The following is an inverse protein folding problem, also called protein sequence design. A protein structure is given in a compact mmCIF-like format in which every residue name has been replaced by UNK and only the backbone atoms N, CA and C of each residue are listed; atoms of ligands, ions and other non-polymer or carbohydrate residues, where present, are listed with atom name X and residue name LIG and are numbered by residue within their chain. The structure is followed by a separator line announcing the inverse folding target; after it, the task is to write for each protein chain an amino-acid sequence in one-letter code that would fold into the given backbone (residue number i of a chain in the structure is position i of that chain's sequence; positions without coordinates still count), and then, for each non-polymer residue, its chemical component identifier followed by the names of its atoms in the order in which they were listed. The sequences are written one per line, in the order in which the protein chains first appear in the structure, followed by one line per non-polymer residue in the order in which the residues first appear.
data_IF_398754909282
#
_entry.id   IF_398754909282
#
_cell.length_a   1.000
_cell.length_b   1.000
_cell.length_c   1.000
_cell.angle_alpha   90.00
_cell.angle_beta   90.00
_cell.angle_gamma   90.00
#
_symmetry.space_group_name_H-M   'P 1'
#
loop_
_entity.id
_entity.type
_entity.pdbx_description
1 polymer ?
#
# COMPACT_ATOMS: atom_id res chain seq x y z
N UNK A 1 -34.19 -36.73 43.25
CA UNK A 1 -33.06 -35.25 42.23
C UNK A 1 -34.43 -35.00 41.41
N UNK A 2 -34.89 -33.84 41.30
CA UNK A 2 -35.81 -33.19 40.37
C UNK A 2 -35.07 -33.08 38.71
N UNK A 3 -36.21 -33.31 38.18
CA UNK A 3 -36.47 -32.84 36.74
C UNK A 3 -35.40 -31.94 36.30
N UNK A 4 -35.67 -30.70 37.16
CA UNK A 4 -34.83 -29.62 36.73
C UNK A 4 -33.69 -29.48 36.74
N UNK A 5 -32.75 -30.24 37.71
CA UNK A 5 -31.49 -30.36 37.37
C UNK A 5 -30.67 -31.33 36.28
N UNK A 6 -31.78 -32.17 35.40
CA UNK A 6 -30.53 -32.81 33.95
C UNK A 6 -31.62 -31.82 33.48
N UNK A 7 -32.27 -30.70 33.09
CA UNK A 7 -32.53 -29.68 32.51
C UNK A 7 -31.17 -28.47 32.09
N UNK A 8 -30.78 -28.22 33.54
CA UNK A 8 -29.91 -27.40 33.54
C UNK A 8 -28.34 -27.81 32.82
N UNK A 9 -28.41 -29.07 33.24
CA UNK A 9 -26.55 -29.84 32.53
C UNK A 9 -26.84 -29.72 31.32
N UNK A 10 -28.31 -30.18 31.03
CA UNK A 10 -28.05 -30.45 28.77
C UNK A 10 -28.04 -28.61 28.30
N UNK A 11 -28.32 -27.75 29.03
CA UNK A 11 -28.05 -26.50 28.59
C UNK A 11 -26.68 -25.59 28.78
N UNK A 12 -25.96 -26.26 29.85
CA UNK A 12 -24.56 -25.80 29.89
C UNK A 12 -23.70 -27.07 28.93
N UNK A 13 -23.86 -28.39 28.47
CA UNK A 13 -23.47 -29.36 27.62
C UNK A 13 -23.50 -28.30 26.20
N UNK A 14 -24.90 -27.90 26.12
CA UNK A 14 -25.15 -27.47 24.52
C UNK A 14 -24.12 -26.11 24.19
N UNK A 15 -24.40 -24.64 25.46
CA UNK A 15 -23.18 -23.60 25.57
C UNK A 15 -22.24 -24.34 25.51
N UNK A 16 -21.38 -25.02 26.22
CA UNK A 16 -19.72 -25.55 26.04
C UNK A 16 -20.05 -26.12 24.49
N UNK A 17 -20.58 -26.78 24.21
CA UNK A 17 -20.65 -27.20 22.30
C UNK A 17 -20.27 -26.10 21.39
N UNK A 18 -21.29 -25.20 22.19
CA UNK A 18 -21.33 -24.40 21.23
C UNK A 18 -20.21 -23.40 21.08
N UNK A 19 -19.78 -22.61 22.43
CA UNK A 19 -18.65 -22.23 22.67
C UNK A 19 -17.33 -22.76 22.19
N UNK A 20 -17.29 -23.80 22.12
CA UNK A 20 -16.03 -24.85 21.23
C UNK A 20 -16.18 -24.84 19.45
N UNK A 21 -17.00 -24.15 18.91
CA UNK A 21 -16.85 -24.09 17.36
C UNK A 21 -15.95 -22.70 17.17
N UNK A 22 -15.39 -21.96 17.54
CA UNK A 22 -14.94 -20.59 17.23
C UNK A 22 -12.93 -20.94 18.04
N UNK A 23 -12.69 -22.30 17.92
CA UNK A 23 -10.87 -22.50 17.79
C UNK A 23 -10.85 -21.77 16.27
N UNK A 24 -10.49 -20.77 15.79
CA UNK A 24 -9.52 -20.77 14.79
C UNK A 24 -8.47 -21.02 14.98
N UNK A 25 -8.58 -22.38 14.16
CA UNK A 25 -7.78 -23.41 13.79
C UNK A 25 -6.23 -22.31 13.04
N UNK A 26 -5.70 -22.56 13.98
CA UNK A 26 -3.92 -22.09 13.42
C UNK A 26 -3.49 -22.65 12.14
N UNK A 27 -4.09 -22.41 11.20
CA UNK A 27 -3.59 -22.89 10.45
C UNK A 27 -2.57 -22.34 9.68
N UNK A 28 -1.56 -22.92 9.71
CA UNK A 28 -0.01 -22.25 9.45
C UNK A 28 -0.04 -22.50 7.79
N UNK A 29 -0.15 -20.98 6.76
CA UNK A 29 0.04 -21.15 5.89
C UNK A 29 1.09 -21.95 5.12
N UNK A 30 0.72 -22.84 4.63
CA UNK A 30 2.09 -23.29 3.79
C UNK A 30 2.64 -22.66 2.24
N UNK A 31 3.57 -22.80 2.42
CA UNK A 31 3.80 -22.18 0.67
C UNK A 31 3.14 -22.99 -0.42
N UNK A 32 3.14 -24.29 0.04
CA UNK A 32 2.19 -24.51 -1.45
C UNK A 32 0.74 -24.20 -1.43
N UNK A 33 -0.15 -23.33 -0.50
CA UNK A 33 -1.18 -23.29 -0.35
C UNK A 33 -1.51 -21.77 -1.19
N UNK A 34 -0.37 -21.50 -1.61
CA UNK A 34 0.07 -19.75 -2.00
C UNK A 34 -1.26 -19.26 -3.13
N UNK A 35 -1.60 -19.84 -3.80
CA UNK A 35 -2.93 -20.02 -4.83
C UNK A 35 -4.24 -20.11 -4.00
N UNK A 36 -4.46 -20.53 -3.25
CA UNK A 36 -5.79 -20.34 -1.93
C UNK A 36 -5.88 -19.27 -1.05
N UNK A 37 -4.77 -18.75 -1.23
CA UNK A 37 -4.77 -17.06 -0.04
C UNK A 37 -5.78 -16.06 -0.42
N UNK A 38 -5.87 -15.55 -1.56
CA UNK A 38 -6.62 -14.93 -1.85
C UNK A 38 -8.21 -15.02 -1.12
N UNK A 39 -8.60 -16.00 -1.47
CA UNK A 39 -9.48 -16.77 -1.27
C UNK A 39 -10.12 -16.60 0.05
N UNK A 40 -9.27 -17.13 0.73
CA UNK A 40 -8.63 -17.27 2.25
C UNK A 40 -9.01 -16.11 3.09
N UNK A 41 -8.19 -15.14 2.40
CA UNK A 41 -8.42 -13.74 3.21
C UNK A 41 -10.14 -13.14 2.76
N UNK A 42 -10.44 -13.34 1.81
CA UNK A 42 -11.73 -13.07 1.17
C UNK A 42 -12.69 -13.24 2.26
N UNK A 43 -12.57 -14.96 2.70
CA UNK A 43 -13.69 -15.81 3.76
C UNK A 43 -12.85 -15.61 4.97
N UNK A 44 -12.28 -14.73 5.43
CA UNK A 44 -11.69 -14.27 6.68
C UNK A 44 -11.41 -15.42 7.43
N UNK A 45 -10.46 -16.54 6.46
CA UNK A 45 -10.18 -17.71 7.33
C UNK A 45 -8.70 -17.43 7.69
N UNK A 46 -7.91 -16.71 6.83
CA UNK A 46 -6.45 -15.71 7.51
C UNK A 46 -6.62 -14.30 8.07
N UNK A 47 -5.76 -14.16 8.35
CA UNK A 47 -5.12 -12.54 8.12
C UNK A 47 -4.05 -12.18 7.32
N UNK A 48 -3.89 -10.81 7.19
CA UNK A 48 -2.48 -10.27 6.30
C UNK A 48 -1.40 -11.06 6.64
N UNK A 49 -1.55 -10.92 7.87
CA UNK A 49 -0.06 -11.54 8.84
C UNK A 49 0.14 -12.84 8.85
N UNK A 50 -0.84 -13.56 8.40
CA UNK A 50 -0.21 -15.69 8.65
C UNK A 50 0.13 -15.60 7.13
N UNK A 51 0.54 -14.61 6.35
CA UNK A 51 0.78 -15.12 5.16
C UNK A 51 2.76 -15.01 4.80
N UNK A 52 2.69 -16.18 4.85
CA UNK A 52 3.97 -16.31 5.18
C UNK A 52 5.14 -15.41 3.85
N UNK A 53 6.34 -15.49 3.89
CA UNK A 53 7.32 -14.61 2.76
C UNK A 53 7.91 -15.51 2.17
N UNK A 54 7.74 -15.37 1.21
CA UNK A 54 8.16 -16.86 0.20
C UNK A 54 9.59 -16.54 -0.06
N UNK A 55 10.28 -15.10 -0.11
CA UNK A 55 11.42 -14.31 -0.67
C UNK A 55 12.79 -15.17 -0.14
N UNK A 56 13.71 -15.60 -0.75
CA UNK A 56 14.89 -15.96 -0.33
C UNK A 56 15.09 -17.03 0.97
N UNK A 57 14.26 -17.98 0.43
CA UNK A 57 13.73 -19.40 1.32
C UNK A 57 14.10 -19.94 0.66
N UNK A 58 14.83 -21.22 0.39
CA UNK A 58 15.55 -22.60 -0.53
C UNK A 58 14.04 -23.21 -0.29
N UNK A 59 13.28 -23.62 0.96
CA UNK A 59 12.19 -24.27 1.24
C UNK A 59 10.88 -23.62 0.70
N UNK A 60 10.82 -22.63 0.11
CA UNK A 60 9.82 -21.69 -0.41
C UNK A 60 9.44 -21.69 -1.74
N UNK A 61 10.22 -22.22 -2.64
CA UNK A 61 10.11 -22.43 -4.18
C UNK A 61 8.36 -23.02 -4.37
N UNK A 62 7.74 -23.76 -3.72
CA UNK A 62 6.91 -24.30 -3.74
C UNK A 62 5.45 -23.13 -3.64
N UNK A 63 6.17 -22.37 -3.17
CA UNK A 63 4.96 -20.67 -2.93
C UNK A 63 4.47 -20.38 -4.78
N UNK A 64 5.63 -20.44 -5.51
CA UNK A 64 5.82 -19.89 -6.98
C UNK A 64 5.45 -20.87 -7.73
N UNK A 65 6.58 -21.88 -7.66
CA UNK A 65 6.04 -23.47 -8.59
C UNK A 65 5.39 -24.69 -7.63
N UNK A 66 5.08 -25.29 -9.31
CA UNK A 66 3.82 -26.51 -8.52
C UNK A 66 4.91 -27.73 -8.78
N UNK A 67 6.14 -27.88 -9.60
CA UNK A 67 6.89 -28.70 -9.18
C UNK A 67 8.64 -28.01 -9.87
N UNK A 68 9.50 -28.79 -9.50
CA UNK A 68 10.76 -28.21 -9.85
C UNK A 68 10.59 -27.55 -11.46
N UNK A 69 11.39 -26.50 -11.46
CA UNK A 69 11.20 -25.52 -12.42
C UNK A 69 12.04 -26.56 -13.61
N UNK A 70 11.91 -26.10 -15.16
CA UNK A 70 12.96 -26.48 -16.09
C UNK A 70 13.16 -25.47 -16.91
N UNK A 71 14.43 -25.82 -18.44
CA UNK A 71 14.14 -24.37 -19.31
C UNK A 71 12.76 -24.45 -20.03
N UNK A 72 12.33 -25.44 -19.83
CA UNK A 72 10.78 -25.58 -21.02
C UNK A 72 9.77 -25.27 -20.54
N UNK A 73 9.67 -25.63 -18.91
CA UNK A 73 8.48 -25.09 -18.38
C UNK A 73 8.36 -24.66 -16.59
N UNK A 74 8.20 -24.03 -16.71
CA UNK A 74 9.02 -23.27 -14.99
C UNK A 74 8.00 -23.50 -13.80
N UNK A 75 6.62 -24.34 -14.62
CA UNK A 75 5.82 -25.07 -13.61
C UNK A 75 5.20 -23.39 -12.51
N UNK A 76 5.14 -22.55 -12.74
CA UNK A 76 4.15 -21.84 -12.17
C UNK A 76 2.56 -21.98 -11.67
N UNK A 77 2.45 -21.85 -10.67
CA UNK A 77 1.63 -21.91 -9.61
C UNK A 77 0.19 -21.19 -10.24
N UNK A 78 0.22 -20.03 -11.07
CA UNK A 78 -0.73 -19.06 -12.03
C UNK A 78 -0.36 -19.02 -13.31
N UNK A 79 -0.85 -18.58 -14.27
CA UNK A 79 -0.56 -18.28 -15.68
C UNK A 79 -0.02 -17.33 -15.89
N UNK A 80 1.04 -17.17 -16.13
CA UNK A 80 2.58 -16.25 -16.13
C UNK A 80 2.70 -15.60 -14.83
N UNK A 81 3.79 -14.84 -14.80
CA UNK A 81 4.65 -14.07 -14.01
C UNK A 81 3.49 -13.07 -12.45
N UNK A 82 2.76 -12.00 -13.81
CA UNK A 82 2.14 -11.62 -12.79
C UNK A 82 0.73 -12.19 -11.95
N UNK A 83 0.51 -13.17 -12.35
CA UNK A 83 -0.72 -13.81 -11.55
C UNK A 83 0.26 -14.62 -11.03
N UNK A 84 1.58 -14.94 -10.70
CA UNK A 84 1.71 -15.53 -9.69
C UNK A 84 2.29 -14.83 -8.64
N UNK A 85 3.10 -14.07 -8.39
CA UNK A 85 2.94 -12.90 -7.52
C UNK A 85 1.76 -12.41 -6.91
N UNK A 86 0.63 -12.46 -7.90
CA UNK A 86 -0.29 -11.64 -7.32
C UNK A 86 -1.09 -12.69 -6.52
N UNK A 87 -0.77 -14.02 -6.12
CA UNK A 87 -1.38 -14.85 -5.52
C UNK A 87 -1.33 -14.04 -4.25
N UNK A 88 -0.71 -13.53 -3.69
CA UNK A 88 -0.15 -13.26 -2.03
C UNK A 88 -0.18 -11.70 -2.26
N UNK A 89 1.08 -11.01 -3.59
CA UNK A 89 0.30 -9.66 -3.61
C UNK A 89 -0.32 -8.83 -3.68
N UNK A 90 -1.76 -9.41 -4.26
CA UNK A 90 -2.77 -8.91 -4.13
C UNK A 90 -3.76 -8.60 -3.02
N UNK A 91 -3.42 -8.55 -1.79
CA UNK A 91 -4.14 -9.10 -0.73
C UNK A 91 -2.95 -8.30 0.18
N UNK A 92 -1.55 -8.42 0.04
CA UNK A 92 -0.19 -7.26 0.29
C UNK A 92 -0.59 -6.12 0.20
N UNK A 93 -0.88 -6.18 -0.82
CA UNK A 93 -0.56 -4.89 -1.71
C UNK A 93 -1.18 -4.44 -3.01
N UNK A 94 -2.08 -3.53 -2.65
CA UNK A 94 -3.54 -3.19 -3.59
C UNK A 94 -2.82 -1.85 -4.25
N UNK A 95 -1.63 -1.96 -4.72
CA UNK A 95 -0.82 -0.51 -5.03
C UNK A 95 -0.42 -0.86 -6.36
N UNK A 96 -1.12 -1.72 -7.20
CA UNK A 96 -1.20 -1.82 -8.82
C UNK A 96 -1.42 -0.81 -9.39
N UNK A 97 -1.79 0.60 -8.46
CA UNK A 97 -2.22 2.10 -9.25
C UNK A 97 -0.47 2.64 -9.58
N UNK A 98 0.56 2.35 -8.26
CA UNK A 98 1.82 3.44 -8.26
C UNK A 98 2.60 2.30 -8.75
N UNK A 99 2.30 0.29 -9.06
CA UNK A 99 3.47 -0.16 -9.67
C UNK A 99 2.41 -0.57 -11.15
N UNK A 100 3.09 0.31 -12.48
CA UNK A 100 2.79 -0.29 -13.49
C UNK A 100 3.39 -1.68 -14.03
N UNK A 101 2.17 -2.32 -13.91
CA UNK A 101 1.93 -3.63 -14.71
C UNK A 101 1.00 -3.85 -15.57
N UNK A 102 1.10 -4.68 -16.46
CA UNK A 102 0.79 -4.92 -18.04
C UNK A 102 0.28 -3.46 -18.74
N UNK A 103 1.09 -2.55 -17.95
CA UNK A 103 1.21 -1.34 -19.50
C UNK A 103 2.12 -1.52 -20.12
N UNK A 104 1.34 -1.07 -21.03
CA UNK A 104 2.48 -1.05 -22.67
C UNK A 104 3.88 -0.12 -22.80
N UNK A 105 5.07 -0.63 -23.13
CA UNK A 105 5.81 -0.04 -23.40
C UNK A 105 6.65 0.27 -24.75
N UNK A 106 6.49 2.10 -24.69
CA UNK A 106 6.89 2.52 -25.85
C UNK A 106 8.06 2.25 -26.54
N UNK A 107 7.91 2.03 -28.29
CA UNK A 107 8.86 1.69 -28.86
C UNK A 107 10.26 2.41 -28.17
N UNK A 108 9.94 3.83 -28.18
CA UNK A 108 11.36 4.68 -27.67
C UNK A 108 11.93 4.42 -26.25
N UNK A 109 11.05 3.73 -25.81
CA UNK A 109 10.94 3.60 -24.11
C UNK A 109 11.93 1.84 -24.24
N UNK A 110 11.92 1.34 -25.04
CA UNK A 110 11.77 -0.29 -24.94
C UNK A 110 13.06 -0.14 -25.91
N UNK A 111 13.46 1.02 -26.48
CA UNK A 111 15.35 1.30 -27.09
C UNK A 111 16.24 1.71 -26.03
N UNK A 112 15.70 2.46 -25.43
CA UNK A 112 16.72 2.56 -24.21
C UNK A 112 17.16 1.56 -22.96
N UNK A 113 16.02 0.82 -22.92
CA UNK A 113 15.67 -0.17 -22.33
C UNK A 113 17.23 -0.96 -21.97
N UNK A 114 18.28 -1.35 -20.97
CA UNK A 114 19.11 -2.11 -20.85
C UNK A 114 18.44 -3.78 -21.13
N UNK A 115 19.20 -4.30 -21.81
CA UNK A 115 19.26 -5.88 -22.38
C UNK A 115 18.31 -6.65 -21.64
N UNK A 116 19.05 -6.74 -20.12
CA UNK A 116 18.07 -7.22 -18.89
C UNK A 116 17.25 -7.04 -18.68
N UNK A 117 17.03 -5.91 -18.75
CA UNK A 117 15.10 -5.11 -18.71
C UNK A 117 14.52 -6.06 -19.53
N UNK A 118 14.91 -5.76 -21.10
CA UNK A 118 14.15 -5.39 -22.58
C UNK A 118 13.53 -6.95 -22.44
N UNK A 119 14.36 -7.95 -22.60
CA UNK A 119 14.36 -9.37 -22.29
C UNK A 119 12.85 -10.12 -21.17
N UNK A 120 12.51 -8.93 -20.48
CA UNK A 120 11.72 -9.60 -19.38
C UNK A 120 10.31 -9.07 -19.75
N UNK A 121 10.15 -8.15 -20.37
CA UNK A 121 8.89 -7.60 -21.09
C UNK A 121 7.87 -8.59 -21.36
N UNK A 122 6.66 -8.33 -21.21
CA UNK A 122 5.58 -9.42 -21.67
C UNK A 122 5.08 -9.07 -22.91
N UNK A 123 4.51 -9.89 -23.74
CA UNK A 123 3.88 -9.80 -24.72
C UNK A 123 2.42 -9.80 -24.51
N UNK A 124 1.62 -7.86 -25.00
CA UNK A 124 0.59 -8.02 -24.58
C UNK A 124 -0.35 -8.03 -25.99
N UNK A 125 -0.69 -9.10 -26.84
CA UNK A 125 -1.03 -9.58 -27.72
C UNK A 125 -0.79 -8.04 -28.88
N UNK A 126 -2.23 -7.50 -29.16
CA UNK A 126 -1.83 -6.35 -30.55
C UNK A 126 -1.50 -5.04 -29.96
N UNK A 127 -1.21 -4.83 -28.90
CA UNK A 127 -0.30 -4.13 -28.00
C UNK A 127 1.03 -3.82 -27.74
N UNK A 128 1.39 -4.65 -28.02
CA UNK A 128 3.07 -4.61 -27.93
C UNK A 128 3.40 -5.13 -26.66
N UNK A 129 5.16 -5.17 -26.32
CA UNK A 129 5.45 -5.34 -25.14
C UNK A 129 4.73 -4.71 -24.38
N UNK A 130 4.70 -5.39 -22.61
CA UNK A 130 4.43 -4.56 -21.53
C UNK A 130 5.22 -4.99 -20.49
N UNK A 131 5.25 -3.96 -19.03
CA UNK A 131 5.71 -4.35 -18.25
C UNK A 131 4.96 -5.54 -17.01
N UNK A 132 5.84 -6.10 -16.76
CA UNK A 132 5.62 -6.93 -15.38
C UNK A 132 6.47 -7.63 -14.26
N UNK A 133 5.89 -7.87 -13.26
CA UNK A 133 6.91 -8.00 -11.89
C UNK A 133 8.21 -7.92 -12.34
N UNK A 134 8.52 -9.31 -13.42
CA UNK A 134 9.84 -9.40 -13.31
C UNK A 134 10.62 -8.62 -14.21
N UNK A 135 9.95 -7.26 -14.48
CA UNK A 135 10.56 -6.36 -15.50
C UNK A 135 11.59 -5.51 -14.43
N UNK A 136 11.08 -5.20 -12.95
CA UNK A 136 11.72 -4.24 -12.15
C UNK A 136 12.25 -5.51 -11.46
N UNK A 137 11.70 -6.83 -10.82
CA UNK A 137 12.36 -7.57 -10.05
C UNK A 137 13.23 -8.74 -10.84
N UNK A 138 14.11 -8.99 -10.51
CA UNK A 138 14.86 -9.93 -10.95
C UNK A 138 15.16 -10.98 -9.70
N UNK A 139 13.45 -11.59 -10.35
CA UNK A 139 13.43 -13.20 -9.20
C UNK A 139 14.41 -14.47 -9.12
N UNK A 140 15.07 -13.99 -10.26
CA UNK A 140 15.93 -15.66 -9.87
C UNK A 140 17.26 -15.38 -9.13
N UNK A 141 17.49 -13.98 -8.23
CA UNK A 141 18.06 -13.40 -7.39
C UNK A 141 18.16 -14.61 -6.04
N UNK A 142 16.93 -14.97 -5.60
CA UNK A 142 16.47 -15.68 -4.75
C UNK A 142 16.02 -16.98 -5.51
N UNK A 143 16.21 -17.66 -6.53
CA UNK A 143 16.44 -19.30 -6.85
C UNK A 143 17.67 -19.94 -7.01
N UNK A 144 18.52 -18.90 -7.09
CA UNK A 144 20.14 -18.80 -7.11
C UNK A 144 20.58 -18.98 -5.93
N UNK A 145 21.12 -20.16 -5.40
CA UNK A 145 21.74 -20.09 -3.68
C UNK A 145 22.76 -19.36 -3.65
N UNK A 146 23.77 -19.04 -4.90
CA UNK A 146 24.43 -18.08 -4.92
C UNK A 146 24.97 -16.73 -5.00
N UNK A 147 23.70 -16.33 -4.80
CA UNK A 147 23.11 -14.97 -5.17
C UNK A 147 22.08 -14.72 -3.51
N UNK A 148 22.15 -15.83 -2.83
CA UNK A 148 21.54 -15.47 -2.06
C UNK A 148 22.21 -14.51 -0.68
N UNK A 149 23.21 -14.03 -0.80
CA UNK A 149 24.66 -12.95 -0.04
C UNK A 149 23.47 -11.65 -0.57
N UNK A 150 23.09 -11.95 -1.90
CA UNK A 150 22.83 -9.99 -2.20
C UNK A 150 22.00 -9.79 -1.74
N UNK A 151 20.78 -10.43 -1.22
CA UNK A 151 19.63 -10.38 -0.18
C UNK A 151 19.92 -8.56 0.91
N UNK A 152 20.99 -8.83 1.29
CA UNK A 152 21.92 -8.17 2.34
C UNK A 152 21.80 -6.36 1.90
N UNK A 153 22.21 -6.13 0.18
CA UNK A 153 22.37 -4.96 -0.63
C UNK A 153 21.19 -4.91 -1.32
N UNK A 154 20.53 -5.89 -1.70
CA UNK A 154 19.27 -5.67 -2.44
C UNK A 154 17.90 -6.50 -2.44
N UNK A 155 17.53 -6.46 -0.99
CA UNK A 155 16.30 -7.46 0.08
C UNK A 155 14.87 -7.85 -1.26
N UNK A 156 14.84 -6.40 -2.12
CA UNK A 156 13.60 -6.45 -2.26
C UNK A 156 14.27 -7.22 -4.41
N UNK A 157 15.20 -7.42 -4.62
CA UNK A 157 15.52 -7.93 -5.49
C UNK A 157 15.08 -7.35 -7.08
N UNK A 158 15.73 -5.89 -6.76
CA UNK A 158 15.58 -5.11 -7.93
C UNK A 158 16.78 -5.11 -9.20
N UNK A 159 15.81 -5.55 -10.18
CA UNK A 159 16.94 -5.63 -11.20
C UNK A 159 18.32 -5.02 -11.81
N UNK A 160 18.96 -4.89 -12.05
CA UNK A 160 20.33 -4.15 -11.97
C UNK A 160 20.07 -3.20 -10.88
N UNK A 161 20.08 -3.36 -9.80
CA UNK A 161 20.67 -2.81 -8.32
C UNK A 161 21.73 -3.57 -7.95
N UNK A 162 22.15 -2.86 -6.51
CA UNK A 162 21.49 -2.33 -6.14
C UNK A 162 21.54 -0.69 -6.08
N UNK A 163 20.82 -0.11 -6.36
CA UNK A 163 20.37 0.90 -6.63
C UNK A 163 20.86 2.58 -5.26
N UNK A 164 21.41 3.27 -5.68
CA UNK A 164 21.46 4.39 -4.45
C UNK A 164 20.13 5.14 -4.14
N UNK A 165 19.34 5.40 -5.04
CA UNK A 165 18.09 5.99 -5.06
C UNK A 165 16.85 5.14 -6.22
N UNK A 166 15.76 5.45 -5.70
CA UNK A 166 14.34 4.37 -6.52
C UNK A 166 14.54 5.21 -7.89
N UNK A 167 14.86 6.45 -8.12
CA UNK A 167 14.82 7.14 -9.79
C UNK A 167 16.00 6.18 -10.19
N UNK A 168 16.94 5.67 -9.60
CA UNK A 168 18.29 5.22 -10.40
C UNK A 168 17.19 4.20 -11.35
N UNK A 169 16.88 3.30 -10.70
CA UNK A 169 16.23 2.47 -11.56
C UNK A 169 14.84 3.02 -12.47
N UNK A 170 14.22 3.81 -12.69
CA UNK A 170 13.45 4.94 -13.30
C UNK A 170 14.56 5.13 -14.67
N UNK A 171 15.32 5.29 -14.43
CA UNK A 171 16.20 6.00 -15.56
C UNK A 171 16.90 4.51 -16.46
N UNK A 172 16.63 3.20 -16.03
CA UNK A 172 16.76 2.43 -16.69
C UNK A 172 15.89 2.22 -18.18
N UNK A 173 14.25 3.19 -18.41
CA UNK A 173 13.71 3.19 -19.12
C UNK A 173 13.44 5.02 -19.50
N UNK A 174 13.20 5.54 -18.70
CA UNK A 174 13.26 6.76 -18.30
C UNK A 174 14.16 7.67 -18.87
N UNK A 175 14.02 8.84 -19.60
CA UNK A 175 15.53 9.97 -19.89
C UNK A 175 15.80 10.72 -18.76
N UNK A 176 17.29 10.61 -18.43
CA UNK A 176 17.40 11.28 -16.76
C UNK A 176 17.43 12.90 -16.62
N UNK A 177 17.47 13.52 -18.23
CA UNK A 177 17.60 14.44 -18.64
C UNK A 177 15.74 15.21 -18.60
N UNK A 178 15.14 14.37 -19.37
CA UNK A 178 13.19 14.38 -19.47
C UNK A 178 12.51 14.16 -18.94
N UNK A 179 13.21 13.21 -17.67
CA UNK A 179 12.40 12.30 -16.64
C UNK A 179 11.83 13.41 -15.78
N UNK A 180 10.54 14.22 -15.87
CA UNK A 180 9.84 14.48 -14.42
C UNK A 180 9.22 13.12 -13.50
N UNK A 181 9.38 13.39 -12.34
CA UNK A 181 8.42 12.43 -11.25
C UNK A 181 7.68 12.75 -12.06
N UNK A 182 7.05 11.65 -11.48
CA UNK A 182 5.54 11.44 -11.41
C UNK A 182 4.83 12.94 -9.97
N UNK A 183 4.32 13.98 -10.37
CA UNK A 183 4.06 14.89 -9.20
C UNK A 183 2.60 14.33 -9.31
N UNK A 184 2.08 13.81 -8.14
CA UNK A 184 0.54 13.43 -8.28
C UNK A 184 -0.27 14.92 -6.98
N UNK A 185 0.46 15.61 -7.39
CA UNK A 185 -0.13 17.39 -6.29
C UNK A 185 -0.27 18.25 -7.29
N UNK A 186 0.31 18.06 -8.43
CA UNK A 186 -0.19 18.82 -9.79
C UNK A 186 -1.46 18.24 -10.25
N UNK A 187 -2.40 18.56 -9.90
CA UNK A 187 -3.78 18.43 -10.11
C UNK A 187 -4.76 19.06 -10.69
N UNK A 188 -3.99 20.84 -11.07
CA UNK A 188 -4.77 21.09 -12.18
C UNK A 188 -3.93 21.97 -13.44
N UNK A 189 -4.56 21.44 -14.05
CA UNK A 189 -3.45 22.23 -15.81
C UNK A 189 -3.96 23.82 -15.45
N UNK A 190 -3.01 23.91 -16.92
CA UNK A 190 -2.77 25.23 -17.07
C UNK A 190 -3.84 25.98 -17.85
N UNK A 191 -4.62 25.15 -17.99
CA UNK A 191 -6.52 25.93 -18.49
C UNK A 191 -7.30 25.93 -17.21
N UNK A 192 -6.83 25.57 -16.44
CA UNK A 192 -7.58 25.02 -14.99
C UNK A 192 -8.55 24.40 -14.86
N UNK A 193 -8.27 23.05 -15.68
CA UNK A 193 -9.60 21.96 -15.70
C UNK A 193 -8.30 20.89 -14.63
N UNK A 194 -8.99 19.92 -13.80
CA UNK A 194 -8.69 18.79 -12.78
C UNK A 194 -8.29 17.98 -13.36
N UNK A 195 -7.17 17.42 -13.42
CA UNK A 195 -6.20 16.16 -14.44
C UNK A 195 -6.44 14.96 -13.69
N UNK A 196 -7.71 14.71 -14.22
CA UNK A 196 -8.02 13.01 -13.39
C UNK A 196 -7.69 11.69 -13.20
N UNK A 197 -6.58 11.69 -14.52
CA UNK A 197 -5.69 10.78 -13.64
C UNK A 197 -4.70 10.84 -12.66
N UNK A 198 -4.45 12.11 -11.85
CA UNK A 198 -3.62 12.32 -10.80
C UNK A 198 -4.45 12.14 -9.80
N UNK A 199 -5.68 12.03 -10.19
CA UNK A 199 -6.79 12.01 -8.53
C UNK A 199 -6.90 10.54 -8.62
N UNK A 200 -7.09 9.88 -9.88
CA UNK A 200 -6.70 7.94 -9.80
C UNK A 200 -5.29 7.72 -9.55
N UNK A 201 -4.49 8.06 -8.73
CA UNK A 201 -3.20 7.71 -8.20
C UNK A 201 -3.79 7.30 -6.79
N UNK A 202 -4.56 8.23 -6.18
CA UNK A 202 -5.06 8.32 -5.19
C UNK A 202 -6.29 7.74 -4.48
N UNK A 203 -7.36 7.92 -5.38
CA UNK A 203 -8.98 7.35 -5.73
C UNK A 203 -9.24 6.35 -6.01
N UNK A 204 -9.88 5.65 -5.63
CA UNK A 204 -9.99 4.62 -6.70
C UNK A 204 -11.17 5.19 -7.67
N UNK A 205 -11.56 5.75 -7.39
CA UNK A 205 -12.67 6.63 -8.57
C UNK A 205 -12.50 8.00 -8.89
N UNK A 206 -13.11 8.65 -9.33
CA UNK A 206 -12.95 10.29 -9.00
C UNK A 206 -13.53 10.84 -8.35
N UNK A 207 -13.28 11.31 -7.45
CA UNK A 207 -14.39 12.11 -5.86
C UNK A 207 -14.99 13.18 -6.76
N UNK A 208 -16.08 13.43 -6.24
CA UNK A 208 -17.69 14.47 -6.93
C UNK A 208 -17.83 15.33 -5.59
N UNK A 209 -17.52 16.14 -5.30
CA UNK A 209 -18.19 17.06 -4.49
C UNK A 209 -19.81 17.84 -5.15
N UNK A 210 -20.76 17.23 -4.35
CA UNK A 210 -21.95 17.58 -4.61
C UNK A 210 -22.10 18.87 -4.11
N UNK A 211 -23.25 19.87 -4.69
CA UNK A 211 -24.60 20.95 -4.46
C UNK A 211 -24.52 21.53 -2.90
N UNK A 212 -24.18 20.24 -2.31
CA UNK A 212 -24.80 20.45 -0.60
C UNK A 212 -22.74 20.40 -0.21
N UNK A 213 -22.28 20.24 -1.08
CA UNK A 213 -20.70 20.06 0.04
C UNK A 213 -20.53 18.62 0.41
N UNK A 214 -21.35 17.40 -0.09
CA UNK A 214 -20.88 16.18 -0.04
C UNK A 214 -20.15 15.63 -1.01
N UNK A 215 -18.95 14.89 -0.32
CA UNK A 215 -18.67 14.30 -1.35
C UNK A 215 -18.56 12.85 -1.63
N UNK A 216 -18.55 12.15 -2.66
CA UNK A 216 -18.66 11.15 -2.72
C UNK A 216 -17.53 10.22 -3.50
N UNK A 217 -17.81 9.28 -4.04
CA UNK A 217 -16.79 8.46 -4.50
C UNK A 217 -15.05 8.69 -4.51
N UNK A 218 -15.13 9.15 -3.02
CA UNK A 218 -13.66 9.71 -2.39
C UNK A 218 -12.87 8.31 -2.13
N UNK A 219 -13.33 7.34 -2.16
CA UNK A 219 -12.60 6.11 -1.78
C UNK A 219 -11.12 6.18 -2.11
N UNK A 220 -10.57 5.80 -1.35
CA UNK A 220 -9.11 5.55 -1.16
C UNK A 220 -8.27 4.01 -2.48
N UNK A 221 -6.88 4.23 -2.45
CA UNK A 221 -6.51 3.29 -3.31
C UNK A 221 -6.37 2.15 -2.61
N UNK A 222 -5.85 2.48 -1.41
CA UNK A 222 -5.50 1.29 -0.40
C UNK A 222 -6.83 1.77 0.92
N UNK A 223 -6.91 0.48 1.27
CA UNK A 223 -8.34 0.76 2.22
C UNK A 223 -8.08 0.69 3.70
N UNK A 224 -6.60 -0.31 3.87
CA UNK A 224 -6.03 0.12 5.09
C UNK A 224 -4.75 0.47 5.31
N UNK A 225 -4.85 1.08 6.05
CA UNK A 225 -3.26 1.61 5.96
C UNK A 225 -3.20 3.34 5.58
N UNK A 226 -3.63 4.44 5.34
CA UNK A 226 -3.67 5.22 4.66
C UNK A 226 -2.17 5.87 4.54
N UNK A 227 -1.38 5.47 5.27
CA UNK A 227 -0.05 6.25 5.98
C UNK A 227 1.32 5.31 4.76
N UNK A 228 0.88 3.96 3.88
CA UNK A 228 1.35 3.40 3.55
C UNK A 228 1.12 3.85 1.94
N UNK A 229 -0.13 4.82 1.68
CA UNK A 229 -0.37 5.82 0.45
C UNK A 229 0.85 6.86 0.37
N UNK A 230 1.23 7.44 1.06
CA UNK A 230 2.28 8.46 1.14
C UNK A 230 3.16 7.85 0.99
N UNK A 231 3.30 7.52 2.10
CA UNK A 231 4.81 6.64 1.85
C UNK A 231 5.88 5.62 0.90
N UNK A 232 4.83 5.18 0.23
CA UNK A 232 5.14 4.84 -1.26
C UNK A 232 5.46 5.69 -1.92
N UNK A 233 5.44 6.65 -2.02
CA UNK A 233 5.97 8.16 -2.93
C UNK A 233 7.18 8.93 -2.12
N UNK A 234 6.65 9.07 -0.64
CA UNK A 234 7.49 9.74 0.47
C UNK A 234 8.48 9.18 0.78
N UNK A 235 9.44 9.83 1.56
CA UNK A 235 10.19 9.57 2.46
C UNK A 235 9.34 9.72 3.82
N UNK A 236 9.33 8.61 4.80
CA UNK A 236 9.17 9.37 6.22
C UNK A 236 10.60 9.90 6.83
N UNK A 237 10.51 10.86 7.31
CA UNK A 237 11.36 11.87 8.12
C UNK A 237 10.87 12.37 9.24
N UNK A 238 11.55 12.33 10.40
CA UNK A 238 11.03 12.56 11.70
C UNK A 238 11.01 14.23 11.37
N UNK A 239 9.59 14.39 12.04
CA UNK A 239 8.65 15.90 11.80
C UNK A 239 8.51 16.86 13.10
N UNK A 240 7.92 17.66 13.79
CA UNK A 240 7.97 18.41 15.26
C UNK A 240 6.97 17.67 15.71
N UNK A 241 8.04 17.20 17.27
CA UNK A 241 7.89 16.51 18.62
C UNK A 241 8.89 15.19 18.28
N UNK A 242 9.29 14.75 17.04
CA UNK A 242 9.90 14.04 16.97
C UNK A 242 11.66 13.83 17.36
N UNK A 243 12.15 15.02 17.74
CA UNK A 243 13.37 15.92 17.94
C UNK A 243 13.32 16.30 19.68
N UNK A 244 12.51 15.82 20.27
CA UNK A 244 12.23 16.31 21.94
C UNK A 244 14.31 15.05 22.52
N UNK A 245 15.02 15.49 22.40
CA UNK A 245 16.41 15.43 23.07
C UNK A 245 16.28 14.09 23.89
N UNK A 246 16.75 13.37 23.99
CA UNK A 246 17.76 11.86 24.16
C UNK A 246 16.82 10.42 24.54
N UNK A 247 15.72 10.43 23.96
CA UNK A 247 14.96 9.53 23.42
C UNK A 247 14.91 8.99 21.69
N UNK A 248 15.70 7.76 21.40
CA UNK A 248 15.62 6.72 20.14
C UNK A 248 15.18 7.82 18.86
N UNK A 249 16.11 8.42 18.06
CA UNK A 249 16.03 8.82 16.46
C UNK A 249 14.52 8.35 15.99
N UNK A 250 13.78 9.14 16.55
CA UNK A 250 12.44 9.13 15.74
C UNK A 250 11.49 9.35 16.45
N UNK A 251 11.26 10.35 17.69
CA UNK A 251 10.20 10.63 18.33
C UNK A 251 9.10 10.33 18.08
N UNK A 252 7.77 10.77 19.03
CA UNK A 252 6.44 10.49 18.51
C UNK A 252 6.41 10.21 17.45
N UNK A 253 5.76 8.40 16.83
CA UNK A 253 5.24 8.14 15.85
C UNK A 253 3.59 8.36 16.04
N UNK A 254 3.23 9.83 15.15
CA UNK A 254 2.29 10.29 15.18
C UNK A 254 1.09 9.64 14.55
N UNK A 255 1.64 8.43 13.85
CA UNK A 255 0.65 7.60 13.13
C UNK A 255 0.15 6.12 14.03
N UNK A 256 -0.64 6.88 14.56
CA UNK A 256 -1.72 6.28 15.81
C UNK A 256 -3.03 6.75 15.87
N UNK A 257 -3.45 5.83 16.87
CA UNK A 257 -4.69 6.23 17.12
C UNK A 257 -4.94 7.38 18.29
N UNK A 258 -5.40 8.80 18.44
CA UNK A 258 -5.03 9.20 18.99
C UNK A 258 -5.91 8.89 20.16
N UNK A 259 -5.66 8.97 21.43
CA UNK A 259 -6.64 9.10 22.60
C UNK A 259 -8.06 9.86 22.92
N UNK A 260 -9.08 9.26 23.50
CA UNK A 260 -10.15 10.05 23.29
C UNK A 260 -9.75 11.53 23.61
N UNK A 261 -8.89 11.93 24.46
CA UNK A 261 -8.91 12.80 25.14
C UNK A 261 -8.35 14.18 23.98
N UNK A 262 -7.44 13.56 23.12
CA UNK A 262 -6.65 14.18 22.12
C UNK A 262 -7.30 14.40 20.87
N UNK A 263 -8.72 13.24 20.96
CA UNK A 263 -9.32 13.66 19.70
C UNK A 263 -10.70 14.78 20.10
N UNK A 264 -11.29 15.11 21.12
CA UNK A 264 -12.27 16.00 21.33
C UNK A 264 -11.73 17.49 21.59
N UNK A 265 -9.96 17.30 21.74
CA UNK A 265 -9.32 18.44 21.37
C UNK A 265 -9.23 18.96 19.79
N UNK A 266 -8.74 17.91 18.68
CA UNK A 266 -8.80 17.80 17.53
C UNK A 266 -10.51 18.75 17.26
N UNK A 267 -11.21 17.76 17.43
CA UNK A 267 -12.72 18.28 16.87
C UNK A 267 -13.12 19.60 17.33
N UNK A 268 -12.38 20.61 18.75
CA UNK A 268 -12.43 21.44 19.22
C UNK A 268 -11.71 22.51 17.86
N UNK A 269 -10.65 22.08 17.90
CA UNK A 269 -10.03 22.91 16.86
C UNK A 269 -9.92 23.15 15.40
N UNK A 270 -10.67 21.96 14.73
CA UNK A 270 -11.33 21.94 13.72
C UNK A 270 -12.73 23.03 13.34
N UNK A 271 -13.13 23.21 14.65
CA UNK A 271 -14.02 24.58 14.26
C UNK A 271 -13.53 25.59 14.66
N UNK A 272 -12.79 25.82 15.81
CA UNK A 272 -11.68 27.34 15.81
C UNK A 272 -11.06 27.47 14.95
N UNK A 273 -10.06 26.47 14.49
CA UNK A 273 -9.42 26.86 12.96
C UNK A 273 -10.11 26.58 12.04
N UNK A 274 -11.52 26.01 12.00
CA UNK A 274 -12.06 25.74 10.33
C UNK A 274 -11.51 25.29 9.66
N UNK A 275 -10.79 23.56 9.99
CA UNK A 275 -10.34 23.14 9.03
C UNK A 275 -10.73 21.67 9.07
N UNK A 276 -10.05 20.79 8.94
CA UNK A 276 -10.58 19.27 8.84
C UNK A 276 -9.27 18.66 8.99
N UNK A 277 -8.94 17.85 9.97
CA UNK A 277 -8.09 16.57 10.66
C UNK A 277 -8.45 15.07 9.90
N UNK A 278 -8.47 14.77 8.75
CA UNK A 278 -9.15 13.29 8.18
C UNK A 278 -8.32 11.92 8.83
N UNK A 279 -8.93 11.63 9.99
CA UNK A 279 -8.08 10.30 10.47
C UNK A 279 -8.66 9.29 9.39
N UNK A 280 -7.80 8.12 9.69
CA UNK A 280 -8.27 6.59 8.45
C UNK A 280 -9.80 6.45 8.66
N UNK A 281 -10.75 5.91 8.21
CA UNK A 281 -11.93 5.10 8.61
C UNK A 281 -12.09 4.49 9.13
N UNK A 282 -11.45 3.19 8.72
CA UNK A 282 -11.40 2.01 9.81
C UNK A 282 -10.42 1.96 10.69
N UNK A 283 -10.20 2.80 11.38
CA UNK A 283 -9.48 2.67 12.77
C UNK A 283 -9.28 3.73 13.29
N UNK A 284 -9.69 4.85 12.80
CA UNK A 284 -9.35 6.55 13.19
C UNK A 284 -7.74 6.61 13.91
N UNK A 285 -6.64 5.86 13.00
CA UNK A 285 -5.53 6.88 12.69
C UNK A 285 -5.21 7.81 12.50
N UNK A 286 -3.98 8.93 13.11
CA UNK A 286 -3.49 9.57 12.21
C UNK A 286 -2.65 9.45 10.94
N UNK A 287 -3.16 9.93 10.08
CA UNK A 287 -2.20 9.83 8.97
C UNK A 287 -0.99 11.00 8.02
N UNK A 288 -0.40 11.04 6.94
CA UNK A 288 -0.31 11.68 6.73
C UNK A 288 -0.82 12.70 6.08
N UNK A 289 -2.38 12.41 5.67
CA UNK A 289 -2.86 13.86 5.25
C UNK A 289 -3.77 14.51 6.22
N UNK A 290 -3.69 13.83 7.22
CA UNK A 290 -3.84 14.93 8.59
C UNK A 290 -4.01 15.55 8.97
N UNK A 291 -2.08 16.35 8.98
CA UNK A 291 -1.51 17.05 8.75
C UNK A 291 -1.38 18.01 7.55
N UNK A 292 -0.94 17.12 6.24
CA UNK A 292 -0.88 17.85 5.39
C UNK A 292 -1.79 17.73 4.65
N UNK A 293 -2.10 18.69 3.69
CA UNK A 293 -3.39 18.84 2.97
C UNK A 293 -2.67 18.11 1.20
N UNK A 294 -2.62 16.70 0.55
CA UNK A 294 -2.07 16.51 -1.03
C UNK A 294 -3.02 17.51 -1.68
N UNK A 295 -3.77 17.99 -1.62
CA UNK A 295 -4.99 18.84 -2.61
C UNK A 295 -3.82 19.95 -2.99
N UNK A 296 -3.72 20.18 -4.52
CA UNK A 296 -3.85 21.84 -5.19
C UNK A 296 -4.98 22.46 -4.87
N UNK A 297 -4.59 23.66 -4.47
CA UNK A 297 -5.43 24.48 -3.83
C UNK A 297 -6.59 25.22 -5.37
N UNK A 298 -7.83 24.87 -5.09
CA UNK A 298 -8.95 24.85 -5.76
C UNK A 298 -9.20 23.54 -6.19
N UNK A 299 -8.40 22.48 -5.86
CA UNK A 299 -9.22 21.34 -6.04
C UNK A 299 -10.72 20.86 -4.90
N UNK A 300 -10.39 21.13 -4.28
CA UNK A 300 -11.68 21.02 -2.91
C UNK A 300 -11.92 22.60 -2.63
N UNK A 301 -13.72 22.41 -3.16
CA UNK A 301 -14.29 23.51 -2.76
C UNK A 301 -14.73 24.02 -1.50
N UNK A 302 -14.63 23.08 -0.59
CA UNK A 302 -15.23 22.64 0.75
C UNK A 302 -14.00 23.68 1.16
N UNK A 303 -14.02 25.03 1.87
CA UNK A 303 -12.80 25.38 2.36
C UNK A 303 -11.77 25.08 3.63
N UNK A 304 -12.80 24.25 4.48
CA UNK A 304 -12.11 23.78 5.77
C UNK A 304 -11.08 22.60 5.73
N UNK A 305 -11.71 21.79 4.18
CA UNK A 305 -11.33 20.81 3.59
C UNK A 305 -10.18 21.05 2.55
N UNK A 306 -10.03 21.97 2.29
CA UNK A 306 -8.69 22.85 1.19
C UNK A 306 -7.49 23.19 1.84
N UNK A 307 -8.23 23.59 3.42
CA UNK A 307 -7.48 24.40 4.39
C UNK A 307 -5.62 23.80 3.70
N UNK A 308 -4.54 24.43 3.83
CA UNK A 308 -3.16 24.09 3.77
C UNK A 308 -2.91 23.75 2.14
N UNK A 309 -3.47 23.75 1.44
CA UNK A 309 -2.99 23.28 -0.07
C UNK A 309 -2.38 24.42 -0.30
N UNK A 310 -1.31 23.82 -1.22
CA UNK A 310 -0.19 24.80 -1.70
C UNK A 310 0.76 25.44 -0.75
N UNK A 311 0.19 25.42 0.70
CA UNK A 311 0.91 26.04 1.75
C UNK A 311 2.33 25.42 1.67
N UNK A 312 3.59 26.23 2.53
CA UNK A 312 4.60 25.37 2.88
C UNK A 312 4.44 23.69 3.58
N UNK A 313 5.47 22.88 2.56
CA UNK A 313 4.69 21.56 3.56
C UNK A 313 3.14 20.98 3.04
N UNK A 314 2.08 21.42 2.60
CA UNK A 314 1.65 21.82 2.54
C UNK A 314 0.85 21.33 3.98
N UNK A 315 0.82 21.88 4.68
CA UNK A 315 0.55 21.93 6.52
C UNK A 315 -0.84 22.96 6.48
N UNK A 316 -2.02 21.97 6.65
CA UNK A 316 -3.45 22.83 7.31
C UNK A 316 -3.57 23.68 8.22
N UNK A 317 -2.47 23.90 8.83
CA UNK A 317 -2.62 25.30 9.97
C UNK A 317 -1.10 25.31 10.37
N UNK A 318 -1.03 26.29 10.45
CA UNK A 318 0.69 26.85 11.66
C UNK A 318 0.20 27.73 11.78
N UNK A 319 0.45 27.51 13.74
CA UNK A 319 0.99 26.19 14.28
C UNK A 319 0.00 24.89 14.16
N UNK A 320 0.67 24.00 13.59
CA UNK A 320 -0.16 22.79 13.17
C UNK A 320 -0.35 21.38 14.88
N UNK A 321 0.73 21.55 15.59
CA UNK A 321 1.08 21.31 16.58
C UNK A 321 0.11 21.19 17.86
N UNK A 322 -0.34 22.44 17.78
CA UNK A 322 -1.72 22.98 19.11
C UNK A 322 -3.32 23.03 18.30
N UNK A 323 -3.53 21.97 17.15
CA UNK A 323 -4.56 21.33 17.01
C UNK A 323 -4.80 19.96 17.61
N UNK A 324 -4.03 19.48 18.18
CA UNK A 324 -4.02 18.15 18.27
C UNK A 324 -3.22 18.25 20.44
N UNK A 325 -2.35 19.35 20.32
CA UNK A 325 -1.94 19.19 21.87
C UNK A 325 -2.39 20.78 22.51
N UNK A 326 -2.39 21.11 23.33
CA UNK A 326 -2.53 21.80 24.85
C UNK A 326 -1.16 22.38 24.94
N UNK A 327 -0.63 23.08 24.13
CA UNK A 327 1.17 23.25 24.91
C UNK A 327 1.43 24.96 25.51
#
# INVERSE_FOLDING_TARGET
MSLRWKFFILIFIAQWAMATAVFATDKTVSYSDAGKIAGWIKKARIKIEDIPNPHWQAEACSACHRAKAGKKNLHLRAKGINATCNNCHMALADHIHIHPLDVAVPKSMSKRMPASFRKTLGRKNKSGESLSCSTCHDILMQCIETRFPDKKINPKFIRGGPYRSRTQLCYQCHDNKAYQRLNSHDQIADDGEVLIDKCLICHMRLPKELDDGTVINAELQIKTDYSAMCLNCHRWTPHPGGDVLFLDKGGPMHLVKPSAGIRQHMLKMEKINSLILPLEEDNGKIYCATCHNPHERGVLKNKRAARGADEPKRLRSNPMCENCHDL
#
